data_IF_970233620307
#
_entry.id   IF_970233620307
#
_cell.length_a   1.000
_cell.length_b   1.000
_cell.length_c   1.000
_cell.angle_alpha   90.00
_cell.angle_beta   90.00
_cell.angle_gamma   90.00
#
_symmetry.space_group_name_H-M   'P 1'
#
loop_
_entity.id
_entity.type
_entity.pdbx_description
1 polymer ?
#
# COMPACT_ATOMS: atom_id res chain seq x y z
N UNK A 1 -52.81 33.66 -54.80
CA UNK A 1 -51.41 33.35 -54.07
C UNK A 1 -51.96 32.97 -52.49
N UNK A 2 -51.55 31.94 -51.77
CA UNK A 2 -51.34 31.96 -50.65
C UNK A 2 -50.45 31.02 -49.97
N UNK A 3 -49.79 31.89 -49.09
CA UNK A 3 -48.00 31.31 -48.67
C UNK A 3 -48.64 30.56 -47.58
N UNK A 4 -48.47 29.16 -47.09
CA UNK A 4 -48.09 28.40 -46.10
C UNK A 4 -47.21 28.78 -44.67
N UNK A 5 -47.57 29.62 -44.09
CA UNK A 5 -47.26 30.00 -43.03
C UNK A 5 -46.96 29.10 -41.50
N UNK A 6 -47.55 27.84 -41.55
CA UNK A 6 -47.65 26.74 -40.47
C UNK A 6 -46.16 26.31 -39.68
N UNK A 7 -45.42 26.17 -40.93
CA UNK A 7 -44.15 25.41 -40.47
C UNK A 7 -43.28 25.67 -39.75
N UNK A 8 -42.75 27.15 -39.03
CA UNK A 8 -42.14 27.86 -38.27
C UNK A 8 -42.46 27.75 -37.03
N UNK A 9 -43.37 27.88 -36.30
CA UNK A 9 -44.09 27.82 -34.89
C UNK A 9 -43.03 26.14 -34.35
N UNK A 10 -43.57 24.71 -35.05
CA UNK A 10 -43.55 23.76 -34.53
C UNK A 10 -41.92 23.30 -34.42
N UNK A 11 -41.24 23.95 -35.48
CA UNK A 11 -39.35 23.42 -34.73
C UNK A 11 -39.13 24.45 -33.81
N UNK A 12 -39.82 25.20 -33.19
CA UNK A 12 -39.42 26.12 -32.02
C UNK A 12 -39.74 25.75 -30.70
N UNK A 13 -40.92 25.06 -31.02
CA UNK A 13 -41.86 24.10 -29.78
C UNK A 13 -41.14 22.99 -29.67
N UNK A 14 -40.21 22.38 -31.11
CA UNK A 14 -39.47 20.60 -31.00
C UNK A 14 -38.14 21.14 -30.47
N UNK A 15 -37.76 22.22 -30.55
CA UNK A 15 -36.04 22.70 -30.28
C UNK A 15 -36.48 23.11 -28.54
N UNK A 16 -37.66 23.45 -27.94
CA UNK A 16 -37.92 23.81 -26.56
C UNK A 16 -38.48 22.61 -25.82
N UNK A 17 -38.61 21.72 -26.26
CA UNK A 17 -38.83 20.49 -25.74
C UNK A 17 -37.62 19.54 -25.99
N UNK A 18 -36.55 19.81 -26.44
CA UNK A 18 -35.05 19.11 -26.37
C UNK A 18 -34.28 19.90 -25.49
N UNK A 19 -34.85 21.16 -25.26
CA UNK A 19 -33.90 21.95 -24.57
C UNK A 19 -34.24 21.71 -23.13
N UNK A 20 -35.66 21.61 -22.39
CA UNK A 20 -36.28 20.95 -21.06
C UNK A 20 -35.81 19.62 -21.59
N UNK A 21 -35.38 19.11 -22.15
CA UNK A 21 -35.02 17.50 -22.07
C UNK A 21 -33.40 17.37 -21.70
N UNK A 22 -32.54 18.23 -22.56
CA UNK A 22 -31.52 18.42 -22.17
C UNK A 22 -30.97 18.99 -20.31
N UNK A 23 -31.75 19.79 -19.94
CA UNK A 23 -32.07 20.25 -18.23
C UNK A 23 -32.01 19.62 -17.66
N UNK A 24 -32.94 18.82 -17.94
CA UNK A 24 -33.90 17.19 -16.69
C UNK A 24 -32.41 16.44 -16.79
N UNK A 25 -31.79 15.92 -18.07
CA UNK A 25 -30.17 15.19 -18.22
C UNK A 25 -29.40 15.52 -17.00
N UNK A 26 -29.15 16.76 -17.30
CA UNK A 26 -27.81 17.67 -16.85
C UNK A 26 -28.28 17.53 -15.13
N UNK A 27 -29.40 17.77 -14.75
CA UNK A 27 -29.31 17.60 -13.35
C UNK A 27 -30.00 15.99 -12.74
N UNK A 28 -29.84 15.28 -12.96
CA UNK A 28 -29.67 13.83 -12.80
C UNK A 28 -28.10 13.60 -13.15
N UNK A 29 -27.06 13.64 -13.90
CA UNK A 29 -26.12 13.55 -14.10
C UNK A 29 -24.91 14.25 -13.11
N UNK A 30 -25.75 15.69 -12.74
CA UNK A 30 -24.95 15.91 -11.67
C UNK A 30 -24.92 15.53 -10.02
N UNK A 31 -26.64 14.83 -9.98
CA UNK A 31 -26.50 14.44 -8.66
C UNK A 31 -25.84 12.50 -8.78
N UNK A 32 -26.05 12.26 -10.14
CA UNK A 32 -25.61 11.10 -9.99
C UNK A 32 -23.91 11.20 -9.87
N UNK A 33 -22.99 12.61 -10.32
CA UNK A 33 -21.47 12.53 -10.31
C UNK A 33 -21.43 12.73 -8.66
N UNK A 34 -22.56 13.86 -8.15
CA UNK A 34 -21.74 13.88 -6.76
C UNK A 34 -21.76 12.40 -5.94
N UNK A 35 -22.80 11.84 -6.00
CA UNK A 35 -23.42 10.09 -5.34
C UNK A 35 -21.65 9.77 -5.65
N UNK A 36 -21.32 9.72 -6.62
CA UNK A 36 -19.88 9.03 -7.40
C UNK A 36 -18.54 9.67 -6.66
N UNK A 37 -18.63 11.15 -6.41
CA UNK A 37 -17.78 11.32 -6.07
C UNK A 37 -17.28 11.22 -4.12
N UNK A 38 -19.19 11.33 -3.68
CA UNK A 38 -18.81 10.89 -2.18
C UNK A 38 -18.37 9.58 -1.47
N UNK A 39 -19.12 8.60 -2.61
CA UNK A 39 -18.50 7.05 -2.77
C UNK A 39 -16.76 6.97 -2.73
N UNK A 40 -16.30 7.47 -3.70
CA UNK A 40 -15.04 7.71 -4.30
C UNK A 40 -14.05 8.14 -2.82
N UNK A 41 -14.54 9.31 -2.45
CA UNK A 41 -14.23 10.15 -1.18
C UNK A 41 -13.72 9.20 -0.37
N UNK A 42 -14.92 8.32 0.28
CA UNK A 42 -15.02 7.11 1.18
C UNK A 42 -14.08 6.19 1.41
N UNK A 43 -13.99 5.77 0.19
CA UNK A 43 -12.88 4.82 0.12
C UNK A 43 -11.70 5.30 -0.12
N UNK A 44 -11.26 6.04 -0.43
CA UNK A 44 -10.22 7.22 -0.58
C UNK A 44 -9.68 6.83 1.00
N UNK A 45 -10.42 7.32 1.92
CA UNK A 45 -10.64 7.31 3.51
C UNK A 45 -10.12 6.07 4.10
N UNK A 46 -11.12 5.24 3.55
CA UNK A 46 -10.95 3.84 4.37
C UNK A 46 -9.14 3.01 3.57
N UNK A 47 -8.86 3.58 2.39
CA UNK A 47 -8.00 2.80 2.07
C UNK A 47 -6.66 4.23 3.03
N UNK A 48 -6.87 5.17 3.20
CA UNK A 48 -6.00 5.85 4.22
C UNK A 48 -5.74 5.17 4.94
N UNK A 49 -6.76 5.08 6.00
CA UNK A 49 -6.55 4.49 7.38
C UNK A 49 -6.27 2.80 7.25
N UNK A 50 -6.43 2.10 6.18
CA UNK A 50 -5.84 0.68 6.12
C UNK A 50 -4.71 0.98 5.91
N UNK A 51 -3.75 1.84 5.27
CA UNK A 51 -2.39 2.50 5.11
C UNK A 51 -1.84 2.64 6.37
N UNK A 52 -2.36 3.52 6.81
CA UNK A 52 -1.67 4.12 8.35
C UNK A 52 -1.50 3.21 9.49
N UNK A 53 -3.10 2.21 9.57
CA UNK A 53 -3.11 0.83 10.28
C UNK A 53 -2.04 -0.41 9.75
N UNK A 54 -1.69 -0.56 8.57
CA UNK A 54 -0.97 -0.98 8.05
C UNK A 54 0.82 -0.76 8.62
N UNK A 55 1.14 0.81 8.76
CA UNK A 55 2.17 1.62 8.94
C UNK A 55 2.68 0.96 10.45
N UNK A 56 1.41 1.06 11.29
CA UNK A 56 1.14 1.54 12.50
C UNK A 56 2.04 -0.59 13.34
N UNK A 57 1.50 -1.45 12.23
CA UNK A 57 1.58 -2.60 12.19
C UNK A 57 2.66 -2.94 11.80
N UNK A 58 3.26 -2.58 10.89
CA UNK A 58 4.79 -2.34 10.89
C UNK A 58 6.00 -2.11 11.88
N UNK A 59 5.75 -1.24 11.83
CA UNK A 59 6.42 -0.41 13.18
C UNK A 59 6.51 -1.32 14.23
N UNK A 60 5.38 -2.02 15.22
CA UNK A 60 4.74 -3.00 16.11
C UNK A 60 5.47 -4.19 16.03
N UNK A 61 5.60 -4.48 14.63
CA UNK A 61 6.48 -6.14 14.01
C UNK A 61 8.14 -5.54 14.24
N UNK A 62 8.17 -4.29 13.81
CA UNK A 62 9.56 -3.82 13.79
C UNK A 62 10.44 -3.81 15.14
N UNK A 63 9.50 -3.25 16.18
CA UNK A 63 9.42 -2.75 17.62
C UNK A 63 10.14 -4.55 18.26
N UNK A 64 8.82 -5.65 17.68
CA UNK A 64 8.81 -6.90 18.38
C UNK A 64 9.64 -7.57 18.15
N UNK A 65 10.36 -7.36 17.11
CA UNK A 65 11.67 -8.42 16.59
C UNK A 65 13.03 -7.47 16.96
N UNK A 66 13.30 -6.06 17.38
CA UNK A 66 14.15 -5.76 18.12
C UNK A 66 14.00 -5.96 19.94
N UNK A 67 13.34 -6.09 20.46
CA UNK A 67 13.20 -6.43 21.68
C UNK A 67 13.33 -7.84 21.90
N UNK A 68 12.97 -8.73 20.41
CA UNK A 68 13.76 -10.31 20.39
C UNK A 68 15.17 -10.60 20.16
N UNK A 69 15.48 -9.60 19.37
CA UNK A 69 16.73 -9.57 18.66
C UNK A 69 17.76 -8.99 19.51
N UNK A 70 17.38 -8.32 20.70
CA UNK A 70 18.16 -7.28 21.62
C UNK A 70 18.87 -7.94 22.33
N UNK A 71 20.50 -7.48 21.77
CA UNK A 71 21.94 -8.05 22.69
C UNK A 71 21.66 -8.67 24.27
N UNK A 72 20.38 -7.48 24.83
CA UNK A 72 20.40 -7.25 26.48
C UNK A 72 19.43 -8.40 26.55
N UNK A 73 18.37 -8.82 25.58
CA UNK A 73 17.80 -9.73 25.95
C UNK A 73 18.08 -11.08 25.72
N UNK A 74 18.95 -11.21 24.77
CA UNK A 74 19.68 -12.70 23.90
C UNK A 74 20.55 -12.84 24.98
N UNK A 75 21.54 -12.07 25.92
CA UNK A 75 22.90 -12.13 26.77
C UNK A 75 21.89 -12.92 28.56
N UNK A 76 20.64 -12.20 28.45
CA UNK A 76 19.93 -12.56 29.54
C UNK A 76 18.86 -13.81 29.40
N UNK A 77 19.02 -14.56 28.47
CA UNK A 77 18.34 -15.60 27.78
C UNK A 77 19.26 -16.94 27.48
N UNK A 78 20.81 -16.35 27.23
CA UNK A 78 21.79 -17.06 27.47
C UNK A 78 22.36 -17.44 28.76
N UNK A 79 22.20 -16.29 29.65
CA UNK A 79 22.69 -16.61 30.96
C UNK A 79 21.47 -17.73 31.69
N UNK A 80 20.20 -17.15 31.68
CA UNK A 80 18.85 -18.45 31.78
C UNK A 80 19.03 -19.89 31.53
N UNK A 81 19.82 -19.91 30.30
CA UNK A 81 20.08 -21.28 29.82
C UNK A 81 21.06 -21.89 29.68
N UNK A 82 21.92 -21.03 30.64
CA UNK A 82 23.79 -21.64 31.11
C UNK A 82 24.32 -21.52 29.74
N UNK A 83 24.25 -21.01 29.03
CA UNK A 83 25.37 -20.37 27.88
C UNK A 83 26.19 -19.75 28.06
N UNK A 84 27.50 -19.98 27.90
CA UNK A 84 28.41 -19.10 28.10
C UNK A 84 29.03 -18.80 26.56
N UNK A 85 29.43 -17.18 26.49
CA UNK A 85 29.83 -16.82 25.37
C UNK A 85 31.20 -17.30 24.95
N UNK A 86 31.32 -18.28 24.19
CA UNK A 86 32.92 -18.87 23.89
C UNK A 86 33.52 -17.50 22.90
N UNK A 87 34.75 -17.17 23.86
CA UNK A 87 35.78 -16.11 23.23
C UNK A 87 36.92 -16.65 22.28
N UNK A 88 37.12 -18.21 21.74
CA UNK A 88 37.81 -18.15 20.90
C UNK A 88 37.51 -19.77 20.50
N UNK A 89 36.46 -19.65 19.78
CA UNK A 89 35.96 -20.68 18.79
C UNK A 89 36.51 -21.81 17.67
N UNK A 90 37.54 -22.93 18.57
CA UNK A 90 38.23 -23.43 17.72
C UNK A 90 37.35 -24.43 16.62
N UNK A 91 36.21 -24.59 16.55
CA UNK A 91 35.04 -25.16 15.86
C UNK A 91 35.21 -24.49 14.27
N UNK A 92 35.47 -22.87 14.45
CA UNK A 92 35.34 -22.34 12.70
C UNK A 92 36.53 -22.18 12.19
N UNK A 93 37.50 -23.57 12.63
CA UNK A 93 38.72 -23.11 11.47
C UNK A 93 38.66 -24.48 10.71
N UNK A 94 37.64 -23.89 9.27
CA UNK A 94 37.82 -24.21 8.21
C UNK A 94 38.80 -25.12 7.65
N UNK A 95 39.21 -26.24 7.64
CA UNK A 95 40.77 -26.85 7.39
C UNK A 95 41.03 -25.91 6.27
N UNK A 96 42.93 -25.49 6.32
CA UNK A 96 43.36 -25.80 5.82
C UNK A 96 44.50 -26.64 6.15
N UNK A 97 44.46 -27.36 5.00
CA UNK A 97 45.21 -28.68 5.51
C UNK A 97 46.77 -27.76 4.80
N UNK A 98 47.45 -27.46 5.90
CA UNK A 98 48.62 -27.06 5.94
C UNK A 98 50.06 -27.76 4.97
N UNK A 99 49.59 -28.46 3.68
CA UNK A 99 50.79 -29.21 3.36
C UNK A 99 52.27 -28.69 2.93
N UNK A 100 52.97 -27.74 3.77
CA UNK A 100 54.16 -26.88 3.89
C UNK A 100 55.14 -27.20 4.51
N UNK A 101 55.67 -28.88 5.38
CA UNK A 101 56.80 -28.72 5.79
C UNK A 101 57.15 -30.31 5.89
N UNK A 102 57.76 -30.78 4.68
CA UNK A 102 58.58 -31.76 4.21
C UNK A 102 59.62 -31.43 3.29
N UNK A 103 60.03 -29.52 3.58
CA UNK A 103 61.80 -29.97 2.94
C UNK A 103 62.16 -29.12 3.78
N UNK A 104 63.46 -29.61 4.10
CA UNK A 104 64.55 -28.88 4.36
C UNK A 104 65.15 -29.27 5.41
N UNK A 105 65.53 -30.32 5.78
CA UNK A 105 67.08 -30.71 6.45
C UNK A 105 67.42 -31.98 6.63
N UNK A 106 68.17 -32.61 5.49
CA UNK A 106 69.57 -32.58 5.91
C UNK A 106 70.74 -33.27 4.45
#
# INVERSE_FOLDING_TARGET
MTINIKNKNNHIVTLNKILALGVVIVFLTTIWLYAQVISKRNLVNEYKSTTDNLELTNLDYKNSIYQLTDSENLITTADKLGLVKENNPDYLRVGREDNSRLVTSR
#
